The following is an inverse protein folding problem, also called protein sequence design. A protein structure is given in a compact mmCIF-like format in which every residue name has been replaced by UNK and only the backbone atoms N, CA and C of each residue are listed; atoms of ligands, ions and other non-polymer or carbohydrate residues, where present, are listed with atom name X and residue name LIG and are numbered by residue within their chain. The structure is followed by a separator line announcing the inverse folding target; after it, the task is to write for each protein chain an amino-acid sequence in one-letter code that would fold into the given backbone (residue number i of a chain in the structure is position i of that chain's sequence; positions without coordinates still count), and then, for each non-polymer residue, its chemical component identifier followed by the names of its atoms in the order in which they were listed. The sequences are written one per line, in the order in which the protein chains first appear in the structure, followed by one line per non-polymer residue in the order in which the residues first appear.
data_IF_426698460251
#
_entry.id   IF_426698460251
#
_cell.length_a   1.000
_cell.length_b   1.000
_cell.length_c   1.000
_cell.angle_alpha   90.00
_cell.angle_beta   90.00
_cell.angle_gamma   90.00
#
_symmetry.space_group_name_H-M   'P 1'
#
loop_
_entity.id
_entity.type
_entity.pdbx_description
1 polymer ?
#
# COMPACT_ATOMS: atom_id res chain seq x y z
N UNK A 1 16.18 20.30 37.03
CA UNK A 1 15.40 19.42 37.19
C UNK A 1 14.46 19.13 36.12
N UNK A 2 14.65 17.77 35.44
CA UNK A 2 13.50 17.05 34.23
C UNK A 2 12.14 17.84 34.63
N UNK A 3 11.43 18.41 35.29
CA UNK A 3 10.16 19.43 35.08
C UNK A 3 10.53 20.23 34.58
N UNK A 4 11.72 21.34 34.85
CA UNK A 4 11.74 22.46 34.10
C UNK A 4 12.29 22.38 33.01
N UNK A 5 12.58 21.47 32.55
CA UNK A 5 13.48 20.79 30.90
C UNK A 5 11.73 20.51 30.29
N UNK A 6 10.96 20.20 30.98
CA UNK A 6 9.98 19.70 30.33
C UNK A 6 8.74 21.08 29.87
N UNK A 7 8.81 22.01 30.78
CA UNK A 7 7.74 22.78 31.20
C UNK A 7 8.37 23.89 30.02
N UNK A 8 9.92 24.04 30.06
CA UNK A 8 10.12 25.02 29.03
C UNK A 8 10.26 24.44 27.77
N UNK A 9 10.06 23.49 27.56
CA UNK A 9 10.07 22.95 26.08
C UNK A 9 8.19 23.05 25.69
N UNK A 10 7.58 23.17 26.79
CA UNK A 10 5.92 23.48 26.47
C UNK A 10 5.47 24.68 26.23
N UNK A 11 6.25 25.70 26.39
CA UNK A 11 6.12 26.97 26.77
C UNK A 11 6.97 27.14 25.31
N UNK A 12 8.10 26.79 24.67
CA UNK A 12 8.29 27.07 23.37
C UNK A 12 7.32 26.36 22.10
N UNK A 13 6.67 25.05 22.55
CA UNK A 13 5.86 24.85 21.51
C UNK A 13 4.49 25.65 21.49
N UNK A 14 4.26 26.36 22.48
CA UNK A 14 3.29 26.72 22.70
C UNK A 14 3.39 28.36 22.50
N UNK A 15 4.71 28.89 22.38
CA UNK A 15 4.50 30.88 22.10
C UNK A 15 5.02 30.21 20.39
N UNK A 16 5.89 29.80 19.68
CA UNK A 16 6.04 29.53 18.35
C UNK A 16 5.93 27.91 17.76
N UNK A 17 5.97 27.32 17.92
CA UNK A 17 5.65 25.94 17.86
C UNK A 17 4.28 25.66 17.08
N UNK A 18 4.11 24.54 16.13
CA UNK A 18 2.78 24.03 15.02
C UNK A 18 2.80 22.56 15.00
N UNK A 19 2.02 22.05 15.63
CA UNK A 19 1.50 20.00 15.65
C UNK A 19 0.45 20.20 14.49
N UNK A 20 1.11 19.63 13.46
CA UNK A 20 0.07 19.23 12.40
C UNK A 20 -0.34 17.87 12.24
N UNK A 21 -1.10 17.53 13.27
CA UNK A 21 -2.17 16.47 13.01
C UNK A 21 -3.39 15.85 11.61
N UNK A 22 -2.97 15.07 10.28
CA UNK A 22 -4.11 14.84 9.78
C UNK A 22 -5.10 14.73 9.79
N UNK A 23 -6.44 15.50 9.51
CA UNK A 23 -7.92 14.69 9.74
C UNK A 23 -7.85 13.60 8.85
N UNK A 24 -8.55 12.95 9.68
CA UNK A 24 -9.18 11.37 9.07
C UNK A 24 -10.52 11.85 8.73
N UNK A 25 -11.20 12.61 7.66
CA UNK A 25 -12.42 12.49 6.84
C UNK A 25 -12.83 11.04 7.03
N UNK A 26 -13.60 10.56 8.08
CA UNK A 26 -14.63 9.53 7.65
C UNK A 26 -15.38 9.11 6.38
N UNK A 27 -15.40 10.61 5.66
CA UNK A 27 -17.17 10.22 4.66
C UNK A 27 -16.41 11.06 3.31
N UNK A 28 -15.25 11.26 2.83
CA UNK A 28 -14.82 11.81 1.59
C UNK A 28 -13.91 10.71 1.07
N UNK A 29 -14.27 10.36 0.14
CA UNK A 29 -13.62 8.95 -0.36
C UNK A 29 -12.30 9.75 -1.20
N UNK A 30 -11.59 10.87 -0.70
CA UNK A 30 -10.45 11.93 -1.20
C UNK A 30 -9.87 11.74 -0.64
N UNK A 31 -8.72 11.18 -1.07
CA UNK A 31 -6.87 10.99 -1.20
C UNK A 31 -6.35 11.71 -0.49
N UNK A 32 -6.74 11.85 1.01
CA UNK A 32 -5.98 12.52 2.07
C UNK A 32 -4.11 11.91 2.02
N UNK A 33 -3.79 11.62 0.53
CA UNK A 33 -2.68 10.75 0.77
C UNK A 33 -1.32 11.55 1.13
N UNK A 34 -1.62 12.84 0.51
CA UNK A 34 -0.72 14.14 0.81
C UNK A 34 -0.41 14.82 2.40
N UNK A 35 -1.24 14.68 3.34
CA UNK A 35 -1.00 15.68 4.59
C UNK A 35 -0.50 14.55 5.13
N UNK A 36 1.21 15.20 5.79
CA UNK A 36 1.95 14.92 6.23
C UNK A 36 2.04 15.08 7.92
N UNK A 37 2.33 14.53 8.83
CA UNK A 37 2.39 14.29 10.10
C UNK A 37 3.76 15.90 9.88
N UNK A 38 3.75 16.72 11.18
CA UNK A 38 4.51 17.43 10.92
C UNK A 38 5.03 18.39 12.68
N UNK A 39 5.52 18.27 13.23
CA UNK A 39 5.89 19.37 14.47
C UNK A 39 6.45 20.05 14.24
N UNK A 40 6.86 21.85 14.40
CA UNK A 40 7.64 22.73 14.54
C UNK A 40 7.75 23.39 15.30
N UNK A 41 8.89 24.42 15.75
CA UNK A 41 8.86 25.50 16.27
C UNK A 41 10.37 26.16 15.80
N UNK A 42 9.43 27.58 15.91
CA UNK A 42 10.24 28.86 14.95
C UNK A 42 10.97 29.47 15.72
N UNK A 43 12.32 29.77 15.75
CA UNK A 43 13.21 30.78 15.95
C UNK A 43 13.35 32.19 15.33
N UNK A 44 13.63 33.37 15.91
CA UNK A 44 14.37 34.22 15.29
C UNK A 44 15.93 34.02 14.97
N UNK A 45 16.07 33.97 16.35
CA UNK A 45 17.42 33.35 16.46
C UNK A 45 18.04 31.80 16.21
N UNK A 46 19.46 31.87 15.18
CA UNK A 46 20.04 30.32 14.55
C UNK A 46 20.28 30.06 16.22
N UNK A 47 21.72 30.73 16.97
CA UNK A 47 21.77 30.16 18.14
C UNK A 47 21.20 29.80 19.09
N UNK A 48 20.25 30.51 19.26
CA UNK A 48 18.81 29.82 20.24
C UNK A 48 18.89 28.33 19.78
N UNK A 49 18.13 28.72 18.94
CA UNK A 49 17.97 27.06 17.92
C UNK A 49 18.57 26.11 17.98
N UNK A 50 20.16 26.31 18.28
CA UNK A 50 20.80 24.99 18.14
C UNK A 50 21.26 24.93 19.48
N UNK A 51 20.85 25.51 20.40
CA UNK A 51 21.42 25.61 22.12
C UNK A 51 20.11 24.59 22.21
N UNK A 52 18.71 24.93 21.95
CA UNK A 52 17.64 24.11 22.69
C UNK A 52 17.74 22.97 21.75
N UNK A 53 17.75 22.63 20.60
CA UNK A 53 18.30 21.60 19.64
C UNK A 53 19.34 20.34 20.89
N UNK A 54 20.47 21.15 21.16
CA UNK A 54 21.27 20.24 21.91
C UNK A 54 21.18 20.09 23.23
N UNK A 55 20.40 21.31 23.99
CA UNK A 55 19.64 20.94 25.16
C UNK A 55 18.72 19.56 25.17
N UNK A 56 18.15 19.79 24.31
CA UNK A 56 16.93 18.60 24.11
C UNK A 56 17.30 17.42 23.13
N UNK A 57 18.49 17.12 23.27
CA UNK A 57 19.53 15.73 22.40
C UNK A 57 18.38 14.73 22.34
N UNK A 58 17.36 14.45 23.27
CA UNK A 58 16.64 13.23 23.34
C UNK A 58 15.18 13.03 22.49
N UNK A 59 15.46 14.77 22.11
CA UNK A 59 14.30 14.61 20.89
C UNK A 59 15.00 15.08 19.41
N UNK A 60 14.32 13.67 18.24
CA UNK A 60 15.05 14.04 17.27
C UNK A 60 14.56 15.29 16.50
N UNK A 61 14.93 16.64 17.38
CA UNK A 61 14.62 17.69 16.04
C UNK A 61 15.54 17.70 14.64
N UNK A 62 14.92 17.93 13.76
CA UNK A 62 16.11 18.37 12.60
C UNK A 62 15.74 19.77 12.65
N UNK A 63 17.00 20.38 11.88
CA UNK A 63 17.05 21.89 11.87
C UNK A 63 16.99 22.27 10.14
N UNK A 64 16.11 23.43 9.99
CA UNK A 64 16.12 24.04 8.94
C UNK A 64 16.08 25.28 9.02
N UNK A 65 16.53 26.09 7.45
CA UNK A 65 16.60 27.79 7.98
C UNK A 65 15.29 28.02 6.46
N UNK A 66 14.22 28.77 6.79
CA UNK A 66 13.91 29.19 6.40
C UNK A 66 13.33 30.61 5.90
N UNK A 67 13.43 31.64 5.02
CA UNK A 67 14.24 33.10 5.30
C UNK A 67 14.29 33.61 6.74
N UNK A 68 15.33 33.59 7.09
CA UNK A 68 15.95 34.21 8.93
C UNK A 68 15.18 33.79 9.06
N UNK A 69 14.70 32.23 9.57
CA UNK A 69 13.67 31.71 10.79
C UNK A 69 14.36 30.19 10.69
N UNK A 70 15.47 29.88 12.16
CA UNK A 70 15.49 29.16 12.26
C UNK A 70 14.23 28.18 12.87
N UNK A 71 14.35 26.65 12.45
CA UNK A 71 13.29 25.86 12.22
C UNK A 71 13.66 24.98 12.85
N UNK A 72 13.24 24.22 14.10
CA UNK A 72 13.37 22.56 14.75
C UNK A 72 12.17 21.87 14.49
N UNK A 73 11.92 21.11 14.03
CA UNK A 73 10.97 20.46 13.60
C UNK A 73 10.74 18.52 13.16
N UNK A 74 10.10 17.39 13.53
CA UNK A 74 9.80 16.40 13.60
C UNK A 74 9.22 15.94 12.36
N UNK A 75 8.99 15.03 11.40
CA UNK A 75 8.19 14.78 10.46
C UNK A 75 7.59 13.37 10.73
N UNK A 76 8.71 12.33 11.59
CA UNK A 76 8.46 11.00 11.82
C UNK A 76 7.18 11.05 12.87
N UNK A 77 6.18 10.42 12.60
CA UNK A 77 4.84 9.96 13.79
C UNK A 77 5.10 9.20 14.73
N UNK A 78 6.12 8.30 15.07
CA UNK A 78 6.41 7.79 16.46
C UNK A 78 6.90 8.71 16.93
N UNK A 79 8.23 9.63 16.69
CA UNK A 79 8.88 10.69 17.24
C UNK A 79 7.67 12.21 17.69
N UNK A 80 6.61 12.15 16.59
CA UNK A 80 5.44 13.32 17.28
C UNK A 80 5.00 12.82 18.58
N UNK A 81 5.11 11.13 18.26
CA UNK A 81 4.07 10.71 19.15
C UNK A 81 4.71 10.86 20.79
N UNK A 82 5.98 10.25 20.83
CA UNK A 82 7.00 10.52 21.85
C UNK A 82 7.20 12.02 22.59
N UNK A 83 7.44 12.98 21.97
CA UNK A 83 7.30 14.67 21.94
C UNK A 83 5.90 14.96 22.24
N UNK A 84 4.72 14.41 22.20
CA UNK A 84 3.72 15.15 22.52
C UNK A 84 3.81 14.29 24.15
N UNK A 85 4.41 12.85 24.34
CA UNK A 85 4.05 12.42 25.49
C UNK A 85 5.13 13.46 26.56
N UNK A 86 6.47 13.55 25.88
CA UNK A 86 7.38 14.58 26.51
C UNK A 86 6.59 15.77 27.23
N UNK A 87 5.86 16.29 26.46
CA UNK A 87 5.23 18.02 26.90
C UNK A 87 3.94 17.45 27.36
N UNK A 88 3.38 16.58 27.90
CA UNK A 88 1.89 16.03 28.59
C UNK A 88 1.29 16.30 27.58
N UNK A 89 1.20 16.22 26.08
CA UNK A 89 -0.40 16.49 25.90
C UNK A 89 -1.10 15.34 25.28
N UNK A 90 -0.90 14.49 26.21
CA UNK A 90 -1.59 12.93 26.19
C UNK A 90 -2.90 12.86 25.26
N UNK A 91 -4.03 13.98 25.08
CA UNK A 91 -5.45 14.30 24.34
C UNK A 91 -4.95 14.37 22.82
N UNK A 92 -3.33 15.34 22.77
CA UNK A 92 -2.97 14.89 21.44
C UNK A 92 -2.36 13.90 20.70
N UNK A 93 -1.67 12.72 21.95
CA UNK A 93 -1.20 11.82 21.32
C UNK A 93 -2.24 10.79 20.84
N UNK A 94 -3.38 10.29 21.55
CA UNK A 94 -4.73 9.83 21.46
C UNK A 94 -4.63 10.00 19.88
N UNK A 95 -5.24 11.37 19.82
CA UNK A 95 -5.50 11.73 18.38
C UNK A 95 -4.57 11.43 17.20
N UNK A 96 -3.44 11.59 17.15
CA UNK A 96 -2.17 11.41 16.50
C UNK A 96 -2.20 9.44 16.24
N UNK A 97 -2.56 8.56 17.67
CA UNK A 97 -2.77 7.44 17.38
C UNK A 97 -3.75 6.92 16.60
N UNK A 98 -5.14 7.53 16.74
CA UNK A 98 -6.28 7.42 15.97
C UNK A 98 -5.62 7.19 14.53
N UNK A 99 -5.20 8.35 14.08
CA UNK A 99 -4.87 8.76 12.99
C UNK A 99 -3.86 7.56 12.07
N UNK A 100 -3.01 7.41 12.96
CA UNK A 100 -2.00 6.10 12.57
C UNK A 100 -2.69 4.59 12.10
N UNK A 101 -3.86 4.40 13.07
CA UNK A 101 -4.36 3.29 13.12
C UNK A 101 -5.12 3.28 12.06
N UNK A 102 -6.06 4.43 11.61
CA UNK A 102 -7.10 4.64 10.70
C UNK A 102 -6.18 4.46 9.32
N UNK A 103 -5.32 5.39 9.26
CA UNK A 103 -4.12 5.24 8.12
C UNK A 103 -3.81 4.08 7.64
N UNK A 104 -3.32 3.07 8.32
CA UNK A 104 -2.86 1.42 8.65
C UNK A 104 -3.90 0.67 7.70
N UNK A 105 -5.24 0.88 8.68
CA UNK A 105 -6.21 0.27 8.55
C UNK A 105 -6.63 0.26 6.73
N UNK A 106 -7.17 1.51 6.42
CA UNK A 106 -6.66 1.73 5.17
C UNK A 106 -5.69 1.37 4.06
N UNK A 107 -4.50 1.42 4.27
CA UNK A 107 -4.06 1.25 3.41
C UNK A 107 -3.77 -0.64 3.32
N UNK A 108 -3.47 -1.40 4.50
CA UNK A 108 -4.00 -2.89 4.30
C UNK A 108 -5.09 -3.10 3.46
N UNK A 109 -6.53 -2.31 3.59
CA UNK A 109 -7.67 -2.70 2.85
C UNK A 109 -7.39 -2.38 1.55
N UNK A 110 -6.74 -1.04 1.07
CA UNK A 110 -6.24 -0.85 -0.61
C UNK A 110 -5.59 -1.51 -0.69
N UNK A 111 -4.31 -2.40 -0.27
CA UNK A 111 -3.43 -3.25 -0.89
C UNK A 111 -4.03 -4.81 -1.06
N UNK A 112 -4.91 -4.99 -0.21
CA UNK A 112 -5.88 -6.46 -0.26
C UNK A 112 -7.20 -6.21 -1.63
N UNK A 113 -7.41 -5.07 -1.92
CA UNK A 113 -8.32 -4.83 -3.19
C UNK A 113 -7.74 -5.05 -4.51
N UNK A 114 -6.17 -3.99 -4.48
CA UNK A 114 -5.75 -4.02 -5.49
C UNK A 114 -5.39 -5.25 -5.58
N UNK A 115 -4.35 -6.15 -5.15
CA UNK A 115 -4.49 -7.84 -4.93
C UNK A 115 -5.34 -8.54 -6.02
N UNK A 116 -6.71 -8.10 -5.13
CA UNK A 116 -7.71 -8.94 -5.92
C UNK A 116 -7.94 -8.60 -6.94
N UNK A 117 -8.10 -7.47 -7.18
CA UNK A 117 -8.53 -6.45 -8.66
C UNK A 117 -7.42 -7.64 -9.62
N UNK A 118 -5.87 -7.51 -9.38
CA UNK A 118 -4.86 -7.90 -10.35
C UNK A 118 -4.98 -9.19 -10.34
N UNK A 119 -5.39 -9.98 -9.45
CA UNK A 119 -5.50 -11.36 -9.64
C UNK A 119 -6.81 -11.66 -10.38
N UNK A 120 -7.63 -10.98 -10.90
CA UNK A 120 -9.33 -10.82 -11.47
C UNK A 120 -8.47 -10.78 -12.89
N UNK A 121 -8.15 -9.54 -13.25
CA UNK A 121 -7.38 -8.94 -14.53
C UNK A 121 -6.76 -10.30 -14.85
N UNK A 122 -5.40 -10.76 -14.30
CA UNK A 122 -4.47 -12.15 -14.94
C UNK A 122 -5.40 -12.88 -15.45
N UNK A 123 -6.31 -13.59 -14.72
CA UNK A 123 -7.02 -14.26 -14.81
C UNK A 123 -8.14 -14.46 -15.73
N UNK A 124 -8.88 -13.49 -16.09
CA UNK A 124 -10.11 -13.04 -17.27
C UNK A 124 -8.95 -13.05 -18.76
N UNK A 125 -7.43 -12.24 -18.55
CA UNK A 125 -6.62 -12.05 -19.85
C UNK A 125 -5.77 -13.32 -19.76
N UNK A 126 -5.88 -14.20 -18.94
CA UNK A 126 -5.02 -15.51 -19.45
C UNK A 126 -6.50 -16.76 -20.12
N UNK A 127 -7.75 -16.56 -19.54
CA UNK A 127 -9.02 -16.88 -19.70
C UNK A 127 -8.99 -16.66 -21.71
N UNK A 128 -9.11 -15.64 -22.04
CA UNK A 128 -9.31 -14.96 -23.00
C UNK A 128 -8.36 -15.35 -24.09
N UNK A 129 -7.04 -15.22 -24.14
CA UNK A 129 -5.95 -15.76 -24.24
C UNK A 129 -6.34 -17.70 -24.83
N UNK A 130 -6.48 -18.24 -23.98
CA UNK A 130 -6.43 -19.69 -23.77
C UNK A 130 -7.84 -20.00 -24.94
N UNK A 131 -9.03 -18.86 -24.67
CA UNK A 131 -10.14 -19.47 -25.87
C UNK A 131 -10.11 -18.77 -27.36
N UNK A 132 -9.19 -17.87 -27.33
CA UNK A 132 -8.47 -17.39 -28.64
C UNK A 132 -7.55 -18.29 -29.45
N UNK A 133 -6.63 -19.37 -28.26
CA UNK A 133 -5.82 -20.28 -28.71
C UNK A 133 -6.76 -21.77 -29.18
N UNK A 134 -7.35 -22.08 -28.48
CA UNK A 134 -8.05 -23.15 -28.65
C UNK A 134 -9.42 -22.61 -30.25
N UNK A 135 -10.18 -21.55 -30.41
CA UNK A 135 -10.70 -21.06 -31.41
C UNK A 135 -9.91 -21.22 -32.16
N UNK A 136 -8.49 -20.89 -32.53
CA UNK A 136 -7.10 -20.94 -33.68
C UNK A 136 -6.96 -22.46 -33.70
N UNK A 137 -6.87 -23.18 -33.29
CA UNK A 137 -6.85 -24.87 -33.15
C UNK A 137 -7.95 -25.46 -33.61
N UNK A 138 -9.34 -25.17 -33.73
CA UNK A 138 -10.15 -25.66 -34.14
C UNK A 138 -10.53 -24.78 -35.54
N UNK A 139 -10.22 -23.84 -35.70
CA UNK A 139 -10.25 -23.02 -37.00
C UNK A 139 -9.29 -23.63 -38.33
N UNK A 140 -8.67 -24.46 -37.64
CA UNK A 140 -6.99 -25.18 -38.67
C UNK A 140 -7.02 -26.06 -38.45
N UNK A 141 -8.35 -27.12 -38.03
CA UNK A 141 -8.63 -28.47 -37.39
C UNK A 141 -7.83 -29.21 -37.02
N UNK A 142 -6.68 -28.87 -36.11
CA UNK A 142 -5.72 -28.97 -35.13
C UNK A 142 -6.34 -29.84 -34.06
N UNK A 143 -7.45 -29.97 -34.02
CA UNK A 143 -8.09 -30.27 -32.78
C UNK A 143 -8.04 -31.97 -32.38
N UNK A 144 -7.77 -32.80 -33.91
CA UNK A 144 -8.16 -34.08 -33.68
C UNK A 144 -6.75 -34.53 -33.74
N UNK A 145 -5.62 -33.62 -34.07
CA UNK A 145 -4.52 -33.93 -33.73
C UNK A 145 -3.45 -33.78 -32.64
N UNK A 146 -4.68 -33.48 -31.23
CA UNK A 146 -4.50 -33.53 -29.55
C UNK A 146 -4.56 -34.46 -29.18
N UNK A 147 -3.63 -34.40 -28.48
CA UNK A 147 -4.09 -35.71 -26.86
C UNK A 147 -5.25 -35.98 -26.40
N UNK A 148 -5.62 -36.93 -26.06
CA UNK A 148 -6.81 -37.19 -25.31
C UNK A 148 -7.20 -36.08 -24.18
N UNK A 149 -6.04 -35.81 -23.12
CA UNK A 149 -6.21 -34.86 -21.99
C UNK A 149 -5.70 -33.57 -22.70
N UNK A 150 -5.35 -33.14 -24.00
CA UNK A 150 -5.90 -31.93 -24.14
C UNK A 150 -7.34 -31.45 -25.20
N UNK A 151 -7.66 -32.50 -25.57
CA UNK A 151 -8.93 -32.23 -26.25
C UNK A 151 -10.12 -31.99 -24.67
N UNK A 152 -9.44 -33.03 -23.64
CA UNK A 152 -10.75 -32.70 -22.49
C UNK A 152 -10.54 -31.14 -22.04
N UNK A 153 -9.29 -30.82 -21.77
CA UNK A 153 -9.46 -29.18 -21.41
C UNK A 153 -10.05 -28.43 -22.38
N UNK A 154 -9.77 -28.58 -23.30
CA UNK A 154 -10.29 -27.72 -24.72
C UNK A 154 -11.44 -27.72 -24.36
N UNK A 155 -12.53 -28.50 -24.19
CA UNK A 155 -14.02 -29.11 -23.85
C UNK A 155 -14.27 -28.54 -22.81
N UNK A 156 -13.78 -28.33 -21.33
CA UNK A 156 -13.90 -27.84 -20.07
C UNK A 156 -14.00 -26.66 -20.62
N UNK A 157 -12.84 -25.78 -21.01
CA UNK A 157 -12.75 -24.50 -21.21
C UNK A 157 -13.58 -23.57 -22.00
N UNK A 158 -14.23 -24.56 -23.38
CA UNK A 158 -15.32 -24.06 -23.83
C UNK A 158 -16.49 -24.23 -23.18
N UNK A 159 -16.85 -25.00 -22.64
CA UNK A 159 -18.24 -25.27 -22.10
C UNK A 159 -18.13 -24.01 -20.36
N UNK A 160 -16.82 -23.78 -19.83
CA UNK A 160 -16.59 -23.09 -19.11
C UNK A 160 -15.68 -21.62 -19.35
N UNK A 161 -16.22 -21.06 -20.16
CA UNK A 161 -15.42 -19.84 -20.35
C UNK A 161 -14.88 -19.14 -19.41
N UNK A 162 -15.90 -18.68 -17.99
CA UNK A 162 -15.15 -17.82 -17.18
C UNK A 162 -14.68 -18.68 -16.05
N UNK A 163 -14.59 -19.84 -15.85
CA UNK A 163 -14.41 -20.87 -15.05
C UNK A 163 -12.44 -20.42 -14.68
N UNK A 164 -12.43 -20.60 -13.49
CA UNK A 164 -10.88 -20.19 -12.58
C UNK A 164 -9.80 -21.36 -13.25
N UNK A 165 -8.94 -21.61 -12.96
CA UNK A 165 -8.21 -22.57 -13.07
C UNK A 165 -8.21 -23.59 -11.88
N UNK A 166 -8.77 -23.35 -10.63
CA UNK A 166 -9.33 -24.16 -10.00
C UNK A 166 -10.01 -25.02 -9.95
N UNK A 167 -11.49 -24.37 -10.73
CA UNK A 167 -12.44 -24.73 -11.23
C UNK A 167 -12.71 -26.36 -12.28
N UNK A 168 -11.68 -25.34 -13.25
CA UNK A 168 -11.31 -26.11 -14.27
C UNK A 168 -10.51 -27.78 -13.66
N UNK A 169 -9.33 -27.14 -12.81
CA UNK A 169 -8.87 -28.90 -12.22
C UNK A 169 -9.72 -29.71 -11.48
N UNK A 170 -10.48 -28.72 -10.87
CA UNK A 170 -11.91 -29.55 -9.82
C UNK A 170 -12.62 -30.64 -10.89
N UNK A 171 -12.94 -29.87 -12.45
CA UNK A 171 -13.71 -30.55 -13.41
C UNK A 171 -13.04 -31.85 -13.44
N UNK A 172 -11.97 -31.49 -14.04
CA UNK A 172 -11.54 -32.75 -14.58
C UNK A 172 -10.69 -33.50 -13.82
N UNK A 173 -10.91 -33.39 -12.80
CA UNK A 173 -9.94 -34.65 -11.70
C UNK A 173 -8.41 -34.40 -11.52
N UNK A 174 -7.96 -32.99 -11.78
CA UNK A 174 -6.24 -32.77 -11.95
C UNK A 174 -5.90 -31.62 -11.08
N UNK A 175 -4.56 -31.41 -11.04
CA UNK A 175 -4.18 -30.52 -10.30
C UNK A 175 -4.27 -29.00 -10.74
N UNK A 176 -4.02 -28.02 -10.22
CA UNK A 176 -3.95 -26.64 -10.98
C UNK A 176 -2.88 -26.03 -11.95
N UNK A 177 -2.06 -27.56 -10.95
CA UNK A 177 -0.74 -27.07 -12.17
C UNK A 177 -0.93 -27.34 -13.14
N UNK A 178 -1.41 -29.12 -13.41
CA UNK A 178 -1.64 -29.68 -14.20
C UNK A 178 -2.89 -29.08 -15.23
N UNK A 179 -3.71 -28.08 -15.67
CA UNK A 179 -4.46 -27.78 -15.73
C UNK A 179 -3.89 -26.61 -16.58
N UNK A 180 -3.15 -25.22 -15.56
CA UNK A 180 -2.47 -24.67 -16.15
C UNK A 180 -1.43 -24.64 -17.35
N UNK A 181 -0.62 -26.13 -17.16
CA UNK A 181 0.26 -26.19 -18.11
C UNK A 181 -0.25 -26.93 -19.51
N UNK A 182 -1.27 -27.67 -19.04
CA UNK A 182 -2.54 -27.95 -20.61
C UNK A 182 -2.57 -27.07 -21.00
N UNK A 183 -3.15 -26.06 -20.77
CA UNK A 183 -3.99 -25.11 -21.12
C UNK A 183 -2.85 -23.74 -21.36
N UNK A 184 -1.69 -23.75 -21.20
CA UNK A 184 -0.50 -23.50 -21.88
C UNK A 184 0.54 -24.18 -22.85
N UNK A 185 -0.23 -25.06 -23.22
CA UNK A 185 0.71 -25.91 -24.44
C UNK A 185 -0.08 -26.11 -25.28
N UNK A 186 -1.20 -25.87 -25.43
CA UNK A 186 -2.31 -25.34 -26.40
C UNK A 186 -2.04 -23.94 -27.03
N UNK A 187 -1.79 -22.76 -26.30
CA UNK A 187 -1.59 -21.54 -26.89
C UNK A 187 -0.33 -21.53 -27.60
N UNK A 188 0.77 -22.52 -27.39
CA UNK A 188 2.24 -22.57 -27.58
C UNK A 188 1.65 -23.29 -29.24
N UNK A 189 1.07 -24.21 -29.08
CA UNK A 189 0.67 -24.58 -30.36
C UNK A 189 -0.19 -24.06 -31.74
N UNK A 190 -0.93 -22.93 -31.20
CA UNK A 190 -1.91 -21.80 -31.71
C UNK A 190 -0.90 -21.08 -32.40
N UNK A 191 0.28 -20.78 -31.24
CA UNK A 191 1.42 -19.77 -31.95
C UNK A 191 2.22 -20.06 -32.38
N UNK A 192 2.72 -21.71 -32.53
CA UNK A 192 4.15 -22.22 -33.02
C UNK A 192 3.73 -22.33 -34.75
N UNK A 193 2.26 -22.19 -35.27
CA UNK A 193 1.92 -22.50 -36.57
C UNK A 193 1.24 -21.38 -37.05
N UNK A 194 1.84 -20.03 -36.85
CA UNK A 194 1.87 -18.98 -37.52
C UNK A 194 2.22 -18.63 -39.37
#
# INVERSE_FOLDING_TARGET
SVCCKRDTMLCLLLAAGSVVIPVVDSDVGENTSGARYHTEIRFSDVDFALAVKDCYAEIPFRFAMRKNIAILYVKDSESIADFLVYVNAMSAKLKLENVIIGRSLRNTANRQRNCIAANIDKSVNAGERQLAAIATIRKRGLFEGLTPQLKEIVIAREENPEATLDELAAKLGISKSGANHRLAKLVTIAEQQR
#
